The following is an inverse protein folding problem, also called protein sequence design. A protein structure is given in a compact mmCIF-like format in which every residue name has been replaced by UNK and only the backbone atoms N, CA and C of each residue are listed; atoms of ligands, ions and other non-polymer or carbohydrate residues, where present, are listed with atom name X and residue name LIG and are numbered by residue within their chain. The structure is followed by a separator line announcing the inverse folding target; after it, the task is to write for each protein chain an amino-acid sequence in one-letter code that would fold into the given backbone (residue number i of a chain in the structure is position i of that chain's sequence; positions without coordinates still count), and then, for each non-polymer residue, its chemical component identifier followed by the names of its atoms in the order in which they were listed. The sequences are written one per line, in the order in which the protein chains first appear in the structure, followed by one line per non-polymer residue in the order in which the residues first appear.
data_IF_642417257635
#
_entry.id   IF_642417257635
#
_cell.length_a   1.000
_cell.length_b   1.000
_cell.length_c   1.000
_cell.angle_alpha   90.00
_cell.angle_beta   90.00
_cell.angle_gamma   90.00
#
_symmetry.space_group_name_H-M   'P 1'
#
loop_
_entity.id
_entity.type
_entity.pdbx_description
1 polymer ?
#
# COMPACT_ATOMS: atom_id res chain seq x y z
N UNK A 1 -19.16 15.03 11.95
CA UNK A 1 -18.89 14.16 12.91
C UNK A 1 -18.89 12.59 12.34
N UNK A 2 -19.61 11.77 11.97
CA UNK A 2 -19.68 10.65 11.37
C UNK A 2 -19.14 10.57 10.36
N UNK A 3 -18.69 11.38 8.90
CA UNK A 3 -18.25 11.17 7.52
C UNK A 3 -16.70 11.37 8.16
N UNK A 4 -16.22 12.46 9.15
CA UNK A 4 -14.85 12.95 9.50
C UNK A 4 -14.55 11.22 10.05
N UNK A 5 -15.38 10.59 11.19
CA UNK A 5 -14.49 9.48 11.13
C UNK A 5 -14.69 8.16 10.53
N UNK A 6 -15.34 8.14 9.82
CA UNK A 6 -15.08 7.28 8.39
C UNK A 6 -14.05 7.39 7.59
N UNK A 7 -13.91 8.78 7.20
CA UNK A 7 -12.64 9.35 6.35
C UNK A 7 -11.20 8.76 7.57
N UNK A 8 -10.83 9.30 8.75
CA UNK A 8 -9.83 8.65 9.61
C UNK A 8 -9.60 7.06 9.69
N UNK A 9 -10.61 6.32 9.91
CA UNK A 9 -10.70 5.43 9.84
C UNK A 9 -10.41 4.17 8.14
N UNK A 10 -11.05 4.88 7.02
CA UNK A 10 -10.13 4.57 5.75
C UNK A 10 -8.91 4.83 5.98
N UNK A 11 -7.68 5.97 6.24
CA UNK A 11 -6.73 6.09 5.92
C UNK A 11 -6.57 5.58 7.12
N UNK A 12 -6.32 5.12 8.04
CA UNK A 12 -5.91 4.49 9.29
C UNK A 12 -5.82 2.83 8.50
N UNK A 13 -6.98 2.28 8.08
CA UNK A 13 -7.18 0.91 6.79
C UNK A 13 -5.70 1.09 6.28
N UNK A 14 -5.71 2.11 4.91
CA UNK A 14 -5.55 2.20 4.24
C UNK A 14 -3.59 2.54 4.22
N UNK A 15 -3.24 2.85 5.29
CA UNK A 15 -1.72 2.86 5.54
C UNK A 15 -1.56 1.41 6.22
N UNK A 16 -2.30 0.23 7.18
CA UNK A 16 -2.37 -1.00 7.00
C UNK A 16 -2.33 -1.83 5.82
N UNK A 17 -2.95 -1.68 4.83
CA UNK A 17 -2.98 -2.18 4.04
C UNK A 17 -1.61 -2.16 3.32
N UNK A 18 -0.90 -0.79 3.47
CA UNK A 18 0.39 -0.76 2.68
C UNK A 18 1.16 -1.16 3.84
N UNK A 19 0.96 -1.02 4.98
CA UNK A 19 2.17 -2.25 5.66
C UNK A 19 2.23 -3.65 5.89
N UNK A 20 0.57 -4.02 4.97
CA UNK A 20 0.30 -5.16 5.03
C UNK A 20 1.26 -6.08 3.63
N UNK A 21 1.57 -4.84 2.60
CA UNK A 21 1.84 -5.21 1.64
C UNK A 21 3.32 -5.05 1.13
N UNK A 22 3.76 -4.41 2.71
CA UNK A 22 5.47 -4.44 2.16
C UNK A 22 5.84 -5.62 2.77
N UNK A 23 5.26 -5.70 4.26
CA UNK A 23 5.90 -6.93 5.16
C UNK A 23 5.08 -8.35 5.29
N UNK A 24 3.62 -8.08 4.44
CA UNK A 24 3.34 -9.21 4.61
C UNK A 24 3.78 -10.72 4.21
N UNK A 25 4.63 -10.48 3.48
CA UNK A 25 5.83 -11.32 2.53
C UNK A 25 5.93 -12.25 4.23
N UNK A 26 6.49 -11.46 4.98
CA UNK A 26 7.55 -12.11 6.30
C UNK A 26 5.96 -13.12 6.65
N UNK A 27 4.79 -12.39 6.93
CA UNK A 27 3.95 -13.32 7.72
C UNK A 27 3.41 -14.72 7.14
N UNK A 28 3.51 -14.14 5.49
CA UNK A 28 3.49 -15.92 4.73
C UNK A 28 4.19 -16.92 5.41
N UNK A 29 5.47 -16.75 5.93
CA UNK A 29 6.28 -18.06 5.99
C UNK A 29 5.41 -18.48 7.58
N UNK A 30 4.62 -17.71 8.15
CA UNK A 30 3.99 -18.47 9.34
C UNK A 30 2.77 -19.18 8.85
N UNK A 31 2.04 -18.37 8.26
CA UNK A 31 0.51 -19.03 7.54
C UNK A 31 0.71 -18.86 6.06
N UNK A 32 0.63 -19.89 5.21
CA UNK A 32 0.31 -19.98 3.87
C UNK A 32 -0.80 -19.17 3.47
N UNK A 33 -1.83 -19.21 4.32
CA UNK A 33 -2.99 -18.80 3.77
C UNK A 33 -3.23 -17.68 3.49
N UNK A 34 -2.20 -16.88 3.97
CA UNK A 34 -1.93 -15.05 4.09
C UNK A 34 -1.77 -14.81 2.89
N UNK A 35 -0.81 -16.10 1.78
CA UNK A 35 -0.23 -15.55 0.70
C UNK A 35 -1.22 -15.33 -0.36
N UNK A 36 -2.81 -15.63 -0.19
CA UNK A 36 -4.34 -15.65 -1.03
C UNK A 36 -4.38 -14.20 -0.61
N UNK A 37 -3.83 -13.31 0.12
CA UNK A 37 -4.20 -11.83 0.69
C UNK A 37 -3.40 -11.46 0.50
N UNK A 38 -2.07 -11.58 0.62
CA UNK A 38 -1.00 -10.63 0.41
C UNK A 38 -0.71 -10.65 -1.21
N UNK A 39 -0.55 -11.56 -1.93
CA UNK A 39 -0.41 -11.89 -3.44
C UNK A 39 -1.19 -10.19 -3.92
N UNK A 40 -2.34 -10.41 -3.94
CA UNK A 40 -3.30 -9.67 -4.33
C UNK A 40 -3.08 -8.27 -3.75
N UNK A 41 -2.70 -7.98 -2.39
CA UNK A 41 -2.42 -6.80 -2.15
C UNK A 41 -1.32 -6.01 -2.77
N UNK A 42 -0.04 -6.47 -2.80
CA UNK A 42 1.42 -6.56 -3.61
C UNK A 42 1.05 -6.24 -4.93
N UNK A 43 0.17 -6.77 -5.66
CA UNK A 43 -0.15 -6.87 -7.11
C UNK A 43 -0.60 -5.53 -7.41
N UNK A 44 -1.86 -4.68 -6.58
CA UNK A 44 -2.49 -3.91 -6.18
C UNK A 44 -1.67 -2.88 -6.24
N UNK A 45 -0.85 -2.82 -4.98
CA UNK A 45 0.01 -1.77 -4.79
C UNK A 45 1.00 -1.46 -5.59
N UNK A 46 1.65 -2.44 -6.42
CA UNK A 46 2.58 -2.27 -7.84
C UNK A 46 1.70 -1.59 -8.69
N UNK A 47 0.38 -2.11 -9.55
CA UNK A 47 -0.29 -1.36 -10.42
C UNK A 47 -0.47 0.31 -10.10
N UNK A 48 -0.91 0.30 -8.75
CA UNK A 48 -1.55 1.73 -8.21
C UNK A 48 -0.24 2.74 -8.59
N UNK A 49 1.25 2.51 -7.83
CA UNK A 49 2.16 2.91 -8.14
C UNK A 49 2.64 2.99 -9.63
N UNK A 50 2.81 2.04 -10.21
CA UNK A 50 3.40 1.98 -11.47
C UNK A 50 2.52 2.60 -12.56
N UNK A 51 1.51 2.44 -12.86
CA UNK A 51 0.56 2.95 -13.89
C UNK A 51 -0.20 4.58 -13.24
N UNK A 52 0.49 4.83 -11.49
CA UNK A 52 -0.14 6.26 -11.30
C UNK A 52 -1.85 6.43 -11.06
N UNK A 53 -2.13 5.17 -10.56
CA UNK A 53 -3.77 4.55 -11.15
C UNK A 53 -4.00 5.49 -9.63
N UNK A 54 -5.71 6.28 -9.59
CA UNK A 54 -6.29 6.27 -8.12
C UNK A 54 -6.24 5.51 -7.51
N UNK A 55 -5.42 5.36 -6.27
CA UNK A 55 -6.40 4.46 -5.07
C UNK A 55 -7.81 4.30 -4.54
N UNK A 56 -8.45 3.38 -4.84
CA UNK A 56 -10.24 3.76 -4.60
C UNK A 56 -10.16 4.20 -2.98
N UNK A 57 -9.16 3.62 -2.39
CA UNK A 57 -9.19 3.88 -0.89
C UNK A 57 -9.01 5.30 -0.87
N UNK A 58 -8.57 5.99 -1.59
CA UNK A 58 -7.96 7.25 -1.12
C UNK A 58 -8.82 7.95 -1.89
N UNK A 59 -9.61 7.65 -2.66
CA UNK A 59 -10.87 8.04 -3.18
C UNK A 59 -11.71 8.50 -2.63
N UNK A 60 -12.25 6.78 -1.96
CA UNK A 60 -13.13 6.75 -0.51
C UNK A 60 -12.86 7.66 0.18
N UNK A 61 -11.65 7.87 0.93
CA UNK A 61 -11.54 8.67 1.82
C UNK A 61 -11.54 10.27 1.65
N UNK A 62 -11.05 10.52 0.33
CA UNK A 62 -11.38 12.26 -0.02
C UNK A 62 -12.99 12.66 -0.34
N UNK A 63 -13.74 11.53 -0.69
CA UNK A 63 -15.00 11.75 -0.49
C UNK A 63 -16.07 11.70 0.70
N UNK A 64 -15.29 11.18 1.22
CA UNK A 64 -15.92 10.83 2.96
C UNK A 64 -15.57 12.23 4.02
N UNK A 65 -14.15 12.36 3.50
CA UNK A 65 -13.92 14.26 4.04
C UNK A 65 -14.38 15.51 3.30
N UNK A 66 -14.90 15.29 2.14
CA UNK A 66 -15.74 16.35 1.32
C UNK A 66 -17.34 16.47 2.01
N UNK A 67 -17.63 14.96 2.21
CA UNK A 67 -19.38 14.88 3.20
C UNK A 67 -18.83 15.09 4.18
N UNK A 68 -17.57 15.55 4.74
CA UNK A 68 -17.30 16.18 6.02
C UNK A 68 -17.37 16.83 6.19
N UNK A 69 -17.28 17.83 4.93
CA UNK A 69 -17.14 19.44 5.43
C UNK A 69 -15.22 19.89 5.55
N UNK A 70 -14.68 19.39 4.57
CA UNK A 70 -13.37 18.96 4.70
C UNK A 70 -13.03 19.30 3.45
N UNK A 71 -11.69 19.92 2.78
CA UNK A 71 -10.80 19.76 1.74
C UNK A 71 -9.77 18.70 2.00
N UNK A 72 -10.43 17.40 1.07
CA UNK A 72 -9.94 16.21 1.34
C UNK A 72 -8.60 16.67 0.19
N UNK A 73 -7.24 15.69 0.04
CA UNK A 73 -5.88 15.88 -0.14
C UNK A 73 -6.08 15.67 -1.52
N UNK A 74 -4.71 15.98 -2.97
CA UNK A 74 -4.62 15.98 -3.88
C UNK A 74 -3.86 15.18 -4.32
N UNK A 75 -3.65 14.02 -5.26
CA UNK A 75 -2.76 12.55 -5.18
C UNK A 75 -2.72 11.66 -4.37
N UNK A 76 -1.78 10.90 -4.25
CA UNK A 76 -2.28 9.55 -3.84
C UNK A 76 -2.32 9.52 -2.53
N UNK A 77 -2.56 8.05 -1.87
CA UNK A 77 -2.14 8.28 -0.26
C UNK A 77 -0.80 7.99 0.35
N UNK A 78 0.38 7.47 -0.46
CA UNK A 78 1.55 7.42 -0.44
C UNK A 78 2.11 8.98 -1.01
N UNK A 79 1.59 9.42 -1.80
CA UNK A 79 2.18 10.74 -2.44
C UNK A 79 1.71 11.99 -1.41
N UNK A 80 0.94 11.95 -0.81
CA UNK A 80 0.42 13.16 0.28
C UNK A 80 1.33 12.46 2.13
N UNK A 81 1.52 11.56 1.98
CA UNK A 81 2.20 11.09 3.54
C UNK A 81 4.04 11.47 3.32
N UNK A 82 4.15 11.06 1.84
CA UNK A 82 6.12 11.35 1.33
C UNK A 82 5.87 12.94 1.14
N UNK A 83 5.16 14.12 0.39
CA UNK A 83 5.02 15.37 1.09
C UNK A 83 4.65 15.83 2.16
N UNK A 84 4.26 14.98 3.04
CA UNK A 84 4.10 15.55 4.55
C UNK A 84 5.58 15.31 5.20
N UNK A 85 6.07 13.89 5.28
CA UNK A 85 7.40 13.24 5.95
C UNK A 85 8.26 14.20 5.32
N UNK A 86 8.63 14.31 4.02
CA UNK A 86 9.59 14.44 3.51
C UNK A 86 9.48 16.37 2.49
N UNK A 87 8.49 16.64 2.28
CA UNK A 87 8.05 18.14 2.35
C UNK A 87 8.55 18.34 0.85
N UNK A 88 8.44 17.62 0.09
CA UNK A 88 9.24 16.97 -1.27
C UNK A 88 7.69 16.45 -2.53
N UNK A 89 7.59 16.80 -3.32
CA UNK A 89 6.66 16.35 -3.93
C UNK A 89 7.37 15.05 -4.77
N UNK A 90 6.36 14.22 -5.25
CA UNK A 90 7.02 13.18 -5.28
C UNK A 90 6.71 12.75 -6.96
N UNK A 91 7.70 12.53 -7.47
CA UNK A 91 8.15 12.99 -8.67
C UNK A 91 7.62 11.45 -9.82
N UNK A 92 7.04 11.40 -10.44
CA UNK A 92 6.53 10.04 -11.26
C UNK A 92 7.53 8.93 -11.29
N UNK A 93 9.05 8.73 -11.43
CA UNK A 93 9.98 7.91 -11.67
C UNK A 93 10.46 7.47 -10.24
N UNK A 94 9.94 8.42 -8.72
CA UNK A 94 9.69 8.01 -7.79
C UNK A 94 8.77 7.13 -7.24
N UNK A 95 8.03 7.42 -7.78
CA UNK A 95 6.55 6.33 -7.47
C UNK A 95 6.74 4.93 -8.11
N UNK A 96 6.99 5.13 -9.69
CA UNK A 96 7.51 4.02 -10.35
C UNK A 96 8.65 3.32 -9.57
N UNK A 97 9.65 3.88 -9.09
CA UNK A 97 10.72 3.30 -8.50
C UNK A 97 10.08 2.65 -7.09
N UNK A 98 9.11 3.07 -6.48
CA UNK A 98 8.35 2.67 -5.26
C UNK A 98 8.29 1.56 -5.24
N UNK A 99 6.86 1.44 -6.55
CA UNK A 99 6.24 0.41 -7.01
C UNK A 99 7.10 -0.78 -7.72
N UNK A 100 8.58 -0.82 -8.18
CA UNK A 100 9.08 -2.03 -8.56
C UNK A 100 9.94 -2.10 -7.27
N UNK A 101 10.58 -1.51 -6.04
CA UNK A 101 10.38 -1.58 -5.38
C UNK A 101 9.90 -2.65 -4.31
N UNK A 102 8.84 -2.28 -4.02
CA UNK A 102 7.67 -3.46 -3.52
C UNK A 102 7.51 -4.59 -4.03
N UNK A 103 7.51 -4.49 -5.60
CA UNK A 103 7.35 -6.02 -6.23
C UNK A 103 8.35 -7.00 -5.86
N UNK A 104 9.88 -5.62 -5.91
CA UNK A 104 11.42 -6.68 -6.08
C UNK A 104 11.89 -7.30 -4.72
N UNK A 105 11.01 -5.98 -3.41
CA UNK A 105 11.23 -6.85 -2.20
C UNK A 105 10.47 -7.92 -1.81
N UNK A 106 9.16 -8.37 -2.30
CA UNK A 106 8.65 -9.25 -1.77
C UNK A 106 8.97 -10.50 -2.80
N UNK A 107 9.58 -10.25 -3.94
CA UNK A 107 9.84 -11.72 -4.70
C UNK A 107 11.25 -12.23 -3.98
N UNK A 108 12.20 -11.07 -3.87
CA UNK A 108 13.52 -11.80 -2.88
C UNK A 108 13.18 -12.29 -1.61
N UNK A 109 11.72 -12.09 -0.71
CA UNK A 109 11.39 -12.53 1.01
C UNK A 109 10.48 -13.85 -0.01
N UNK A 110 9.74 -14.04 -0.91
CA UNK A 110 9.30 -14.86 -1.34
C UNK A 110 10.64 -16.07 -1.64
N UNK A 111 11.04 -16.23 -2.69
CA UNK A 111 12.15 -16.44 -3.39
C UNK A 111 12.86 -16.89 -2.12
N UNK A 112 13.22 -16.30 -1.09
CA UNK A 112 14.01 -16.84 0.10
C UNK A 112 13.03 -17.73 0.71
N UNK A 113 12.10 -17.83 0.76
CA UNK A 113 11.46 -18.77 1.77
C UNK A 113 10.72 -20.06 1.45
N UNK A 114 10.80 -19.87 -0.18
CA UNK A 114 10.47 -21.28 -1.14
C UNK A 114 12.07 -22.33 -1.11
N UNK A 115 13.20 -21.28 -1.05
CA UNK A 115 14.62 -21.99 -1.08
C UNK A 115 14.64 -22.44 0.05
N UNK A 116 14.08 -22.01 1.40
CA UNK A 116 14.41 -22.71 2.77
C UNK A 116 13.55 -23.91 2.69
N UNK A 117 12.28 -23.84 2.33
CA UNK A 117 11.63 -25.12 2.41
C UNK A 117 11.99 -26.01 1.47
N UNK A 118 12.44 -25.80 0.12
CA UNK A 118 13.27 -26.70 -0.75
C UNK A 118 14.50 -27.36 0.01
N UNK A 119 15.28 -26.93 0.84
CA UNK A 119 15.93 -27.40 1.54
C UNK A 119 15.77 -28.50 2.54
N UNK A 120 14.53 -28.63 3.34
CA UNK A 120 14.30 -29.69 4.57
C UNK A 120 13.38 -30.45 4.20
N UNK A 121 12.99 -30.60 2.41
CA UNK A 121 12.04 -31.64 2.13
C UNK A 121 13.34 -31.95 1.05
#
# INVERSE_FOLDING_TARGET
MIYRGLADFTFILHFFFVLFAVFGGILVVRRQFIAWFHLPAVFWGFLVEFFHLPCPLTALENSLRQLGGEAGYSGGFIEYFVELVLYAHITPQFQMFLGCLLLGFNLFVYSFVFWRRRRYD
#
